data_IF_590282491583
#
_entry.id   IF_590282491583
#
_cell.length_a   1.000
_cell.length_b   1.000
_cell.length_c   1.000
_cell.angle_alpha   90.00
_cell.angle_beta   90.00
_cell.angle_gamma   90.00
#
_symmetry.space_group_name_H-M   'P 1'
#
loop_
_entity.id
_entity.type
_entity.pdbx_description
1 polymer ?
#
# COMPACT_ATOMS: atom_id res chain seq x y z
N UNK A 1 -21.71 20.62 23.35
CA UNK A 1 -21.26 20.22 22.25
C UNK A 1 -21.30 18.72 21.38
N UNK A 2 -20.26 17.94 22.10
CA UNK A 2 -20.91 16.33 21.86
C UNK A 2 -22.39 15.85 21.90
N UNK A 3 -23.08 16.15 23.18
CA UNK A 3 -24.30 15.69 22.74
C UNK A 3 -24.85 15.80 21.03
N UNK A 4 -24.33 17.07 20.44
CA UNK A 4 -24.99 17.57 18.93
C UNK A 4 -24.22 16.81 18.30
N UNK A 5 -23.04 16.62 18.41
CA UNK A 5 -22.10 15.58 17.49
C UNK A 5 -22.20 14.23 17.51
N UNK A 6 -22.81 13.97 18.53
CA UNK A 6 -23.53 12.45 18.85
C UNK A 6 -24.82 12.22 17.57
N UNK A 7 -25.71 13.17 18.01
CA UNK A 7 -26.93 13.13 17.51
C UNK A 7 -26.85 13.24 16.28
N UNK A 8 -26.60 14.73 15.31
CA UNK A 8 -26.21 14.93 13.98
C UNK A 8 -25.62 14.39 13.01
N UNK A 9 -24.40 14.12 13.97
CA UNK A 9 -22.75 13.17 12.74
C UNK A 9 -23.21 11.75 12.83
N UNK A 10 -23.84 11.15 13.95
CA UNK A 10 -23.71 9.48 14.23
C UNK A 10 -24.84 9.01 13.94
N UNK A 11 -26.13 9.70 14.89
CA UNK A 11 -27.41 8.87 15.43
C UNK A 11 -28.80 9.07 13.88
N UNK A 12 -28.04 10.61 13.43
CA UNK A 12 -29.19 10.85 12.66
C UNK A 12 -28.95 10.45 11.23
N UNK A 13 -27.72 10.56 10.93
CA UNK A 13 -27.57 10.50 9.09
C UNK A 13 -27.66 8.94 8.92
N UNK A 14 -28.66 8.71 7.16
CA UNK A 14 -28.32 7.58 6.91
C UNK A 14 -26.85 7.33 5.96
N UNK A 15 -26.77 5.85 6.00
CA UNK A 15 -25.30 5.54 5.70
C UNK A 15 -25.74 4.15 5.10
N UNK A 16 -25.24 4.96 3.48
CA UNK A 16 -26.12 3.46 2.45
C UNK A 16 -25.40 2.30 2.47
N UNK A 17 -25.43 1.89 3.09
CA UNK A 17 -24.78 0.66 3.72
C UNK A 17 -25.47 -0.68 4.82
N UNK A 18 -26.46 0.51 5.68
CA UNK A 18 -27.44 -0.61 6.79
C UNK A 18 -28.85 -0.82 6.32
N UNK A 19 -28.83 -1.54 6.96
CA UNK A 19 -30.69 -2.01 6.96
C UNK A 19 -31.35 -1.53 8.51
N UNK A 20 -32.11 -0.80 8.11
CA UNK A 20 -33.03 0.02 8.67
C UNK A 20 -33.67 -0.63 10.42
N UNK A 21 -33.64 -1.64 10.03
CA UNK A 21 -33.79 -2.49 11.66
C UNK A 21 -33.20 -2.46 12.43
N UNK A 22 -31.70 -3.12 11.75
CA UNK A 22 -30.55 -3.42 12.51
C UNK A 22 -29.70 -1.89 13.49
N UNK A 23 -30.25 -0.75 12.42
CA UNK A 23 -29.11 0.57 13.33
C UNK A 23 -30.28 1.04 14.51
N UNK A 24 -31.71 0.67 14.64
CA UNK A 24 -32.41 1.15 15.78
C UNK A 24 -32.11 0.39 16.97
N UNK A 25 -31.16 -0.60 16.84
CA UNK A 25 -30.78 -1.29 18.51
C UNK A 25 -29.45 -1.36 18.77
N UNK A 26 -28.67 -0.31 18.19
CA UNK A 26 -27.36 -0.15 18.23
C UNK A 26 -27.41 1.08 19.19
N UNK A 27 -25.98 1.50 19.96
CA UNK A 27 -26.03 2.65 20.12
C UNK A 27 -24.87 3.45 18.92
N UNK A 28 -25.00 4.79 19.49
CA UNK A 28 -24.40 5.66 18.09
C UNK A 28 -22.26 5.02 18.27
N UNK A 29 -22.27 5.10 18.89
CA UNK A 29 -21.10 4.22 19.25
C UNK A 29 -20.90 2.85 18.49
N UNK A 30 -21.52 2.03 18.78
CA UNK A 30 -21.60 0.73 18.69
C UNK A 30 -21.36 0.75 16.99
N UNK A 31 -22.46 1.60 16.32
CA UNK A 31 -23.35 2.03 14.87
C UNK A 31 -21.68 2.02 14.37
N UNK A 32 -21.31 3.12 14.49
CA UNK A 32 -19.83 4.15 14.13
C UNK A 32 -18.69 2.89 13.92
N UNK A 33 -18.27 1.99 15.19
CA UNK A 33 -17.41 0.68 15.09
C UNK A 33 -17.80 -0.29 14.46
N UNK A 34 -19.24 -0.77 14.07
CA UNK A 34 -19.95 -1.63 12.98
C UNK A 34 -19.63 -1.40 11.31
N UNK A 35 -20.03 -0.13 11.21
CA UNK A 35 -19.55 0.43 9.51
C UNK A 35 -18.12 0.19 9.82
N UNK A 36 -16.64 0.74 10.54
CA UNK A 36 -15.92 0.72 10.27
C UNK A 36 -15.08 -0.26 10.07
N UNK A 37 -16.01 -1.64 11.13
CA UNK A 37 -15.13 -3.02 10.88
C UNK A 37 -15.88 -3.55 9.62
N UNK A 38 -16.85 -3.15 8.95
CA UNK A 38 -17.45 -3.88 7.79
C UNK A 38 -16.40 -2.98 6.90
N UNK A 39 -15.98 -2.19 6.85
CA UNK A 39 -14.71 -1.60 5.86
C UNK A 39 -13.53 -1.97 6.44
N UNK A 40 -12.99 -2.60 6.88
CA UNK A 40 -12.03 -3.19 7.69
C UNK A 40 -11.71 -4.32 7.65
N UNK A 41 -12.34 -5.31 7.25
CA UNK A 41 -12.60 -7.15 7.94
C UNK A 41 -11.08 -7.48 7.81
N UNK A 42 -10.61 -6.93 7.87
CA UNK A 42 -8.76 -7.79 7.89
C UNK A 42 -8.32 -6.49 9.37
N UNK A 43 -8.67 -5.71 9.92
CA UNK A 43 -8.36 -5.10 11.18
C UNK A 43 -9.52 -5.59 11.85
N UNK A 44 -9.07 -5.73 13.54
CA UNK A 44 -9.88 -5.79 15.14
C UNK A 44 -10.03 -4.77 15.08
N UNK A 45 -10.98 -3.77 14.66
CA UNK A 45 -11.15 -2.36 14.95
C UNK A 45 -12.47 -2.77 16.30
N UNK A 46 -12.29 -2.51 17.78
CA UNK A 46 -12.58 -2.30 19.16
C UNK A 46 -13.30 -1.26 19.60
N UNK A 47 -12.14 -0.29 19.73
CA UNK A 47 -12.25 0.72 20.47
C UNK A 47 -11.78 2.41 19.54
N UNK A 48 -12.00 3.56 19.92
CA UNK A 48 -12.09 4.76 19.47
C UNK A 48 -10.60 5.36 19.66
N UNK A 49 -9.64 4.83 20.25
CA UNK A 49 -8.29 5.12 20.98
C UNK A 49 -7.10 3.94 20.56
N UNK A 50 -6.93 3.49 21.01
CA UNK A 50 -6.03 2.42 21.54
C UNK A 50 -5.33 1.72 19.48
N UNK A 51 -6.34 1.38 18.94
CA UNK A 51 -6.60 0.92 17.56
C UNK A 51 -6.38 2.02 16.43
N UNK A 52 -6.38 2.83 16.75
CA UNK A 52 -5.55 3.93 16.04
C UNK A 52 -4.57 4.75 16.25
N UNK A 53 -4.06 4.70 17.20
CA UNK A 53 -2.67 4.90 17.66
C UNK A 53 -1.28 4.47 17.05
N UNK A 54 -1.08 3.73 15.70
CA UNK A 54 -0.07 3.72 14.96
C UNK A 54 -0.30 4.53 13.96
N UNK A 55 -1.55 5.01 13.58
CA UNK A 55 -1.76 6.00 12.58
C UNK A 55 -2.40 4.82 11.10
N UNK A 56 -1.92 3.68 11.75
CA UNK A 56 -2.44 2.30 10.12
C UNK A 56 -3.59 2.20 10.43
N UNK A 57 -4.39 2.23 11.05
CA UNK A 57 -5.85 2.03 10.78
C UNK A 57 -6.22 3.09 10.18
N UNK A 58 -5.86 4.46 10.48
CA UNK A 58 -6.20 5.53 9.60
C UNK A 58 -6.02 5.18 7.93
N UNK A 59 -4.85 4.79 7.50
CA UNK A 59 -4.72 4.75 6.51
C UNK A 59 -5.28 3.63 5.52
N UNK A 60 -5.38 2.33 6.34
CA UNK A 60 -6.70 1.37 5.53
C UNK A 60 -7.66 1.84 5.62
N UNK A 61 -8.22 3.02 5.99
CA UNK A 61 -10.01 3.68 6.39
C UNK A 61 -10.04 4.32 5.19
N UNK A 62 -8.65 5.35 5.17
CA UNK A 62 -9.04 6.35 3.61
C UNK A 62 -8.98 5.34 2.55
N UNK A 63 -7.91 3.90 2.52
CA UNK A 63 -7.91 3.50 1.56
C UNK A 63 -9.05 2.76 0.86
N UNK A 64 -9.39 2.06 1.96
CA UNK A 64 -11.00 1.51 1.73
C UNK A 64 -12.08 2.07 1.12
N UNK A 65 -12.31 3.52 1.56
CA UNK A 65 -13.15 4.75 1.17
C UNK A 65 -12.78 5.03 -0.60
N UNK A 66 -11.68 5.09 -0.72
CA UNK A 66 -10.78 4.78 -2.00
C UNK A 66 -9.60 4.29 -2.35
N UNK A 67 -9.76 3.45 -2.88
CA UNK A 67 -8.59 2.19 -3.28
C UNK A 67 -6.93 2.71 -3.63
N UNK A 68 -5.87 3.48 -3.49
CA UNK A 68 -5.11 4.01 -3.80
C UNK A 68 -4.61 5.16 -3.56
N UNK A 69 -5.47 5.77 -2.53
CA UNK A 69 -5.33 6.85 -1.56
C UNK A 69 -3.92 6.55 -0.47
N UNK A 70 -4.06 5.34 0.03
CA UNK A 70 -2.78 4.71 0.74
C UNK A 70 -2.85 3.26 0.33
N UNK A 71 -2.18 2.89 -0.43
CA UNK A 71 -2.10 1.67 -1.10
C UNK A 71 -1.40 0.86 -0.06
N UNK A 72 -0.26 1.48 0.25
CA UNK A 72 0.81 0.59 1.34
C UNK A 72 1.10 1.14 2.88
N UNK A 73 -0.69 1.16 3.63
CA UNK A 73 -1.06 1.57 4.61
C UNK A 73 -0.65 0.05 5.62
N UNK A 74 -0.69 -1.00 4.72
CA UNK A 74 -0.43 -1.93 6.23
C UNK A 74 1.17 -2.55 5.81
N UNK A 75 2.06 -1.63 4.94
CA UNK A 75 3.68 -1.49 5.21
C UNK A 75 4.13 -0.63 6.23
N UNK A 76 3.33 0.23 6.32
CA UNK A 76 3.91 1.44 7.11
C UNK A 76 4.60 1.32 8.53
N UNK A 77 5.36 1.88 8.79
CA UNK A 77 6.24 1.57 10.15
C UNK A 77 5.38 2.19 11.37
N UNK A 78 4.77 1.22 12.18
CA UNK A 78 4.36 1.74 13.81
C UNK A 78 5.02 2.46 14.52
N UNK A 79 5.94 2.69 14.66
CA UNK A 79 6.82 3.28 15.35
C UNK A 79 6.79 4.91 14.70
N UNK A 80 6.40 5.04 13.92
CA UNK A 80 6.06 6.44 13.19
C UNK A 80 4.79 6.90 13.13
N UNK A 81 3.46 6.91 13.92
CA UNK A 81 2.29 7.27 13.82
C UNK A 81 2.22 8.29 13.77
N UNK A 82 2.53 9.69 13.90
CA UNK A 82 2.11 10.89 13.70
C UNK A 82 2.87 10.85 12.03
N UNK A 83 3.53 10.41 11.60
CA UNK A 83 3.80 10.02 9.60
C UNK A 83 2.63 9.71 9.32
N UNK A 84 2.20 8.39 9.68
CA UNK A 84 0.91 7.91 9.13
C UNK A 84 -0.01 8.34 9.29
N UNK A 85 -0.81 9.13 10.43
CA UNK A 85 -1.27 9.45 10.35
C UNK A 85 -1.82 11.39 9.45
N UNK A 86 -0.74 12.05 9.76
CA UNK A 86 -0.90 12.52 8.75
C UNK A 86 -0.86 12.51 7.32
N UNK A 87 -0.20 11.88 6.80
CA UNK A 87 -0.18 11.14 5.16
C UNK A 87 -1.87 10.90 4.95
N UNK A 88 -2.71 9.60 6.32
CA UNK A 88 -3.80 9.18 5.82
C UNK A 88 -4.89 10.40 6.06
N UNK A 89 -4.98 11.22 7.01
CA UNK A 89 -5.57 12.60 7.46
C UNK A 89 -5.80 13.56 6.24
N UNK A 90 -4.50 13.87 5.83
CA UNK A 90 -3.95 14.83 4.90
C UNK A 90 -4.62 14.28 3.35
N UNK A 91 -4.51 12.90 2.99
CA UNK A 91 -5.28 12.35 2.19
C UNK A 91 -7.17 12.04 1.62
N UNK A 92 -7.38 12.32 2.98
CA UNK A 92 -8.72 12.36 3.66
C UNK A 92 -9.28 13.77 3.26
N UNK A 93 -8.79 14.62 3.70
CA UNK A 93 -9.08 15.76 3.84
C UNK A 93 -8.82 16.73 2.16
N UNK A 94 -7.87 16.17 0.90
CA UNK A 94 -8.05 16.47 -0.09
C UNK A 94 -8.52 15.47 -1.00
N UNK A 95 -8.96 14.51 -1.01
CA UNK A 95 -9.40 14.13 -1.75
C UNK A 95 -10.86 13.23 -1.17
N UNK A 96 -11.06 13.44 -0.57
CA UNK A 96 -12.36 12.50 0.25
C UNK A 96 -13.04 13.85 1.15
N UNK A 97 -12.78 14.69 0.88
CA UNK A 97 -13.56 16.44 1.75
C UNK A 97 -13.68 16.34 3.53
N UNK A 98 -12.96 15.36 3.96
CA UNK A 98 -13.00 15.05 5.54
C UNK A 98 -11.85 15.73 6.05
N UNK A 99 -12.45 16.97 6.44
CA UNK A 99 -11.54 18.01 7.39
C UNK A 99 -11.09 17.60 8.79
N UNK A 100 -9.47 18.03 8.98
CA UNK A 100 -8.92 17.82 10.11
C UNK A 100 -9.61 18.05 11.43
N UNK A 101 -10.65 18.16 12.02
CA UNK A 101 -11.16 18.55 13.25
C UNK A 101 -10.42 18.30 14.43
N UNK A 102 -9.30 17.30 14.57
CA UNK A 102 -8.86 17.02 15.53
C UNK A 102 -7.26 16.43 14.66
N UNK A 103 -5.91 16.86 14.98
CA UNK A 103 -4.84 16.82 14.35
C UNK A 103 -4.06 15.24 14.22
N UNK A 104 -3.03 15.57 13.60
CA UNK A 104 -1.97 14.08 12.99
C UNK A 104 -1.88 14.09 14.67
N UNK A 105 -1.51 14.37 15.44
CA UNK A 105 -0.73 14.56 17.53
C UNK A 105 -1.29 14.32 17.87
N UNK A 106 -2.63 14.81 18.26
CA UNK A 106 -3.43 13.98 18.53
C UNK A 106 -4.31 12.92 18.91
N UNK A 107 -4.99 12.76 17.52
CA UNK A 107 -5.65 11.41 16.72
C UNK A 107 -4.89 9.96 17.27
N UNK A 108 -3.58 10.02 17.56
CA UNK A 108 -2.31 9.00 18.00
C UNK A 108 -2.24 9.61 19.14
N UNK A 109 -2.20 10.03 19.85
CA UNK A 109 -2.14 10.26 21.57
C UNK A 109 -2.39 9.24 22.23
N UNK A 110 -1.95 8.54 22.87
CA UNK A 110 -1.89 7.26 24.05
C UNK A 110 -3.42 7.40 24.88
N UNK A 111 -3.36 8.74 25.41
CA UNK A 111 -4.44 9.26 26.18
C UNK A 111 -5.38 10.42 24.99
N UNK A 112 -5.83 9.78 24.09
CA UNK A 112 -6.73 10.69 23.61
C UNK A 112 -8.17 10.14 24.21
N UNK A 113 -8.76 11.63 24.12
CA UNK A 113 -10.72 10.93 24.06
C UNK A 113 -11.12 10.44 23.32
N UNK A 114 -11.94 9.50 22.96
CA UNK A 114 -12.35 8.51 22.44
C UNK A 114 -13.64 9.58 21.39
N UNK A 115 -14.42 10.63 22.19
CA UNK A 115 -15.40 11.22 21.76
C UNK A 115 -14.44 12.33 20.63
N UNK A 116 -13.67 12.37 20.57
CA UNK A 116 -12.55 13.63 19.87
C UNK A 116 -12.77 12.72 18.58
N UNK A 117 -11.62 11.48 19.10
CA UNK A 117 -11.56 10.36 17.48
C UNK A 117 -13.15 9.55 16.65
N UNK A 118 -13.72 10.03 17.35
CA UNK A 118 -15.29 9.54 16.81
C UNK A 118 -15.71 10.98 15.98
N UNK A 119 -15.88 11.97 16.81
CA UNK A 119 -16.33 13.34 15.86
C UNK A 119 -15.32 13.08 14.71
N UNK A 120 -13.89 12.60 14.55
CA UNK A 120 -12.89 12.62 13.19
C UNK A 120 -13.40 11.88 12.24
N UNK A 121 -13.62 10.75 12.65
CA UNK A 121 -13.88 9.39 12.38
C UNK A 121 -15.87 9.27 11.60
N UNK A 122 -16.73 10.22 12.80
CA UNK A 122 -17.79 9.99 11.81
C UNK A 122 -18.06 10.68 10.77
N UNK A 123 -17.16 11.72 9.94
CA UNK A 123 -17.50 11.93 8.34
C UNK A 123 -17.55 11.18 7.66
N UNK A 124 -16.59 10.03 7.85
CA UNK A 124 -16.18 8.95 6.60
C UNK A 124 -17.13 8.31 6.15
N UNK A 125 -18.21 7.81 6.67
CA UNK A 125 -19.62 7.56 6.05
C UNK A 125 -20.56 8.11 5.11
N UNK A 126 -20.39 9.68 4.93
CA UNK A 126 -21.05 10.59 3.83
C UNK A 126 -19.64 10.76 2.47
N UNK A 127 -17.94 10.56 2.93
CA UNK A 127 -17.29 10.84 2.17
C UNK A 127 -17.46 10.30 0.62
N UNK A 128 -17.50 11.32 -0.30
CA UNK A 128 -17.27 11.33 -1.61
C UNK A 128 -15.39 11.63 -1.95
N UNK A 129 -15.52 10.46 -3.15
CA UNK A 129 -13.70 10.78 -3.36
C UNK A 129 -14.19 12.52 -4.96
N UNK A 130 -13.09 13.05 -4.42
CA UNK A 130 -12.78 14.31 -5.49
C UNK A 130 -12.38 13.86 -6.64
N UNK A 131 -13.03 14.55 -8.08
CA UNK A 131 -12.75 13.93 -9.55
C UNK A 131 -10.77 14.43 -9.52
N UNK A 132 -10.54 13.59 -10.32
CA UNK A 132 -8.67 13.38 -10.40
C UNK A 132 -7.68 13.51 -9.49
N UNK A 133 -8.81 12.79 -8.24
CA UNK A 133 -7.64 11.71 -6.92
C UNK A 133 -6.21 11.24 -7.97
N UNK A 134 -5.07 11.26 -7.08
CA UNK A 134 -3.98 10.76 -7.63
C UNK A 134 -4.36 9.17 -7.06
N UNK A 135 -4.66 8.10 -7.70
CA UNK A 135 -5.25 7.30 -7.06
C UNK A 135 -3.58 6.16 -7.60
N UNK A 136 -2.71 5.61 -6.56
CA UNK A 136 -2.07 4.75 -6.83
C UNK A 136 -1.98 3.48 -6.78
N UNK A 137 -1.77 2.49 -7.91
CA UNK A 137 -2.64 1.03 -7.44
C UNK A 137 -1.33 0.36 -6.52
N UNK A 138 -1.98 -0.40 -5.77
CA UNK A 138 -1.62 -1.02 -4.78
C UNK A 138 -0.37 -1.68 -5.12
N UNK A 139 0.77 -1.66 -4.38
CA UNK A 139 2.15 -2.57 -4.99
C UNK A 139 2.05 -3.56 -5.20
N UNK A 140 2.06 -4.39 -6.41
CA UNK A 140 1.82 -5.81 -6.69
C UNK A 140 3.94 -6.51 -7.35
N UNK A 141 4.62 -6.71 -6.42
CA UNK A 141 5.46 -7.41 -6.74
C UNK A 141 5.36 -8.27 -8.31
N UNK A 142 4.40 -9.53 -8.29
CA UNK A 142 3.75 -10.11 -9.41
C UNK A 142 3.45 -9.68 -10.57
N UNK A 143 2.59 -8.71 -10.41
CA UNK A 143 2.58 -8.17 -11.85
C UNK A 143 3.28 -7.33 -12.59
N UNK A 144 4.84 -7.10 -12.17
CA UNK A 144 6.27 -7.10 -12.72
C UNK A 144 6.55 -7.87 -13.26
N UNK A 145 6.94 -7.79 -14.55
CA UNK A 145 7.39 -9.25 -15.58
C UNK A 145 8.81 -8.68 -16.18
N UNK A 146 9.57 -9.77 -16.27
CA UNK A 146 10.73 -9.38 -17.00
C UNK A 146 10.55 -10.28 -18.53
N UNK A 147 11.37 -9.85 -19.40
CA UNK A 147 11.65 -10.45 -20.68
C UNK A 147 13.15 -9.51 -20.90
N UNK A 148 13.62 -10.86 -22.01
CA UNK A 148 14.66 -10.56 -22.64
C UNK A 148 15.88 -11.48 -22.89
N UNK A 149 17.14 -11.70 -23.62
CA UNK A 149 17.92 -12.80 -23.79
C UNK A 149 18.77 -12.81 -22.65
N UNK A 150 18.94 -11.89 -21.77
CA UNK A 150 19.91 -11.99 -20.61
C UNK A 150 18.96 -13.07 -18.90
N UNK A 151 17.70 -13.70 -19.97
CA UNK A 151 17.13 -13.92 -18.58
C UNK A 151 16.52 -15.61 -19.45
N UNK A 152 16.64 -15.75 -20.76
CA UNK A 152 16.29 -16.83 -20.88
C UNK A 152 16.87 -18.11 -20.61
N UNK A 153 16.69 -19.54 -20.53
CA UNK A 153 17.39 -20.15 -20.41
C UNK A 153 18.61 -21.14 -20.68
N UNK A 154 18.50 -19.89 -22.00
CA UNK A 154 19.95 -21.01 -22.88
C UNK A 154 20.31 -19.45 -23.69
N UNK A 155 21.24 -19.31 -24.23
CA UNK A 155 21.71 -18.27 -25.09
C UNK A 155 22.59 -17.39 -24.83
N UNK A 156 22.79 -17.53 -23.16
CA UNK A 156 23.89 -15.97 -22.87
C UNK A 156 25.10 -17.32 -23.09
N UNK A 157 26.05 -16.55 -23.10
CA UNK A 157 27.47 -16.69 -23.41
C UNK A 157 28.61 -16.15 -22.44
N UNK A 158 29.71 -17.00 -21.19
CA UNK A 158 31.00 -16.27 -20.62
C UNK A 158 31.09 -14.80 -21.78
N UNK A 159 31.65 -13.89 -21.13
CA UNK A 159 32.17 -12.76 -21.13
C UNK A 159 31.35 -11.75 -22.13
N UNK A 160 30.14 -12.25 -22.69
CA UNK A 160 29.06 -11.45 -23.19
C UNK A 160 28.22 -10.69 -22.48
N UNK A 161 27.97 -9.87 -22.87
CA UNK A 161 26.59 -9.12 -22.28
C UNK A 161 25.25 -9.97 -22.14
N UNK A 162 24.79 -9.93 -21.57
CA UNK A 162 23.51 -10.87 -21.14
C UNK A 162 22.41 -9.80 -20.58
N UNK A 163 21.30 -9.34 -21.41
CA UNK A 163 20.74 -7.74 -21.18
C UNK A 163 19.00 -8.24 -21.10
N UNK A 164 18.05 -7.68 -20.22
CA UNK A 164 16.41 -8.13 -20.32
C UNK A 164 15.60 -6.78 -19.77
N UNK A 165 14.59 -6.55 -19.84
CA UNK A 165 13.63 -5.64 -19.49
C UNK A 165 12.98 -6.00 -18.40
N UNK A 166 12.80 -5.28 -17.44
CA UNK A 166 11.87 -5.28 -16.61
C UNK A 166 10.74 -4.11 -16.41
N UNK A 167 9.29 -4.40 -16.49
CA UNK A 167 8.65 -3.62 -17.21
C UNK A 167 7.13 -3.78 -15.75
N UNK A 168 7.09 -2.39 -14.88
CA UNK A 168 6.87 -2.21 -13.62
C UNK A 168 5.28 -1.56 -13.58
N UNK A 169 4.74 -1.41 -14.59
CA UNK A 169 3.74 -0.49 -15.01
C UNK A 169 2.31 -1.15 -14.09
N UNK A 170 2.20 -2.60 -14.12
CA UNK A 170 1.29 -3.08 -13.39
C UNK A 170 1.49 -3.20 -11.97
N UNK A 171 2.44 -3.49 -11.17
CA UNK A 171 3.28 -3.81 -9.74
C UNK A 171 2.96 -2.48 -9.14
N UNK A 172 2.82 -0.80 -9.90
CA UNK A 172 2.88 0.19 -9.08
C UNK A 172 4.36 0.87 -8.77
N UNK A 173 4.79 1.66 -7.97
CA UNK A 173 6.02 2.07 -7.77
C UNK A 173 7.04 1.89 -6.45
N UNK A 174 8.47 1.36 -7.05
CA UNK A 174 9.30 0.82 -6.25
C UNK A 174 10.41 0.47 -7.38
N UNK A 175 11.34 0.51 -6.32
CA UNK A 175 12.80 0.17 -6.59
C UNK A 175 13.14 -1.25 -7.51
N UNK A 176 13.74 -1.62 -8.49
CA UNK A 176 14.36 -2.81 -8.81
C UNK A 176 15.82 -2.99 -8.60
N UNK A 177 15.77 -4.24 -8.07
CA UNK A 177 17.00 -4.46 -7.84
C UNK A 177 17.35 -6.06 -8.33
N UNK A 178 18.60 -6.43 -9.04
CA UNK A 178 18.80 -7.55 -9.69
C UNK A 178 20.17 -8.06 -9.61
N UNK A 179 19.95 -9.85 -8.28
CA UNK A 179 21.15 -9.84 -8.70
C UNK A 179 21.16 -11.64 -9.44
N UNK A 180 22.57 -11.17 -9.67
CA UNK A 180 23.29 -12.79 -10.30
C UNK A 180 24.34 -13.94 -9.39
N UNK A 181 23.83 -15.05 -9.16
CA UNK A 181 24.82 -15.73 -8.29
C UNK A 181 24.90 -17.18 -9.43
N UNK A 182 26.36 -16.79 -9.43
CA UNK A 182 27.03 -17.90 -10.42
C UNK A 182 26.86 -19.24 -9.79
N UNK A 183 27.37 -20.21 -10.44
CA UNK A 183 27.46 -21.74 -9.80
C UNK A 183 27.92 -22.21 -8.72
N UNK A 184 28.96 -21.36 -8.73
CA UNK A 184 29.71 -21.85 -7.21
C UNK A 184 29.02 -20.73 -5.86
N UNK A 185 28.19 -20.15 -6.25
CA UNK A 185 27.43 -19.37 -4.89
C UNK A 185 27.46 -17.69 -4.80
N UNK A 186 28.41 -17.31 -6.14
CA UNK A 186 29.04 -16.23 -5.84
C UNK A 186 27.94 -15.13 -6.31
N UNK A 187 27.63 -14.00 -5.48
CA UNK A 187 26.41 -13.07 -5.97
C UNK A 187 27.17 -12.20 -6.15
N UNK A 188 26.62 -11.23 -7.24
CA UNK A 188 26.61 -10.10 -7.42
C UNK A 188 25.62 -9.05 -8.21
N UNK A 189 25.71 -7.84 -7.71
CA UNK A 189 24.81 -7.16 -8.33
C UNK A 189 24.72 -6.71 -9.86
N UNK A 190 23.66 -6.46 -10.56
CA UNK A 190 23.25 -6.51 -12.12
C UNK A 190 23.15 -4.86 -12.04
N UNK A 191 23.44 -4.44 -13.16
CA UNK A 191 23.31 -2.95 -13.61
C UNK A 191 22.20 -2.84 -14.25
N UNK A 192 21.30 -1.72 -13.49
CA UNK A 192 19.95 -1.65 -13.24
C UNK A 192 19.68 -0.04 -14.10
N UNK A 193 18.88 0.48 -15.08
CA UNK A 193 18.83 2.04 -15.39
C UNK A 193 17.15 1.95 -15.78
N UNK A 194 16.99 2.95 -15.31
CA UNK A 194 15.17 3.36 -15.46
C UNK A 194 15.40 4.10 -16.60
N UNK A 195 14.22 3.88 -17.68
CA UNK A 195 13.90 4.37 -18.66
C UNK A 195 13.09 5.46 -18.80
N UNK A 196 12.32 5.82 -17.12
CA UNK A 196 10.98 7.01 -17.48
C UNK A 196 10.40 7.02 -18.24
N UNK A 197 9.56 5.89 -18.84
CA UNK A 197 8.73 5.34 -20.15
C UNK A 197 7.74 5.74 -19.23
N UNK A 198 6.09 5.47 -20.49
CA UNK A 198 5.01 5.27 -19.81
C UNK A 198 4.79 4.12 -19.52
N UNK A 199 5.49 2.93 -19.77
CA UNK A 199 5.53 1.85 -19.17
C UNK A 199 6.51 1.94 -18.64
N UNK A 200 6.90 2.60 -17.62
CA UNK A 200 8.02 2.17 -16.35
C UNK A 200 8.59 1.18 -16.56
N UNK A 201 9.32 0.76 -17.21
CA UNK A 201 10.58 -0.06 -18.16
C UNK A 201 11.75 0.24 -17.37
N UNK A 202 12.35 -0.94 -17.01
CA UNK A 202 14.12 -0.62 -16.32
C UNK A 202 14.74 -1.84 -17.66
N UNK A 203 16.16 -1.02 -17.82
CA UNK A 203 16.69 -1.83 -18.64
C UNK A 203 18.15 -2.09 -17.74
N UNK A 204 18.32 -3.82 -17.37
CA UNK A 204 19.23 -4.72 -16.74
C UNK A 204 20.27 -5.27 -18.03
N UNK A 205 21.27 -5.30 -17.48
CA UNK A 205 22.44 -6.04 -17.78
C UNK A 205 23.29 -6.22 -16.70
N UNK A 206 24.29 -7.20 -17.40
CA UNK A 206 25.08 -8.61 -16.24
C UNK A 206 26.21 -8.81 -17.45
N UNK A 207 27.21 -9.37 -17.06
CA UNK A 207 28.30 -10.08 -18.15
C UNK A 207 28.60 -11.33 -17.06
N UNK A 208 28.16 -12.48 -17.33
CA UNK A 208 28.63 -13.59 -16.79
C UNK A 208 29.91 -14.17 -17.03
N UNK A 209 31.25 -14.59 -15.89
CA UNK A 209 32.23 -14.62 -16.25
C UNK A 209 32.71 -16.43 -15.92
N UNK A 210 31.68 -16.77 -15.95
CA UNK A 210 31.81 -18.95 -15.61
C UNK A 210 30.77 -19.40 -16.53
N UNK A 211 31.24 -20.40 -16.96
CA UNK A 211 30.09 -21.45 -17.66
C UNK A 211 28.97 -21.85 -16.38
N UNK A 212 28.05 -22.39 -16.81
CA UNK A 212 27.26 -22.96 -15.91
C UNK A 212 25.59 -22.42 -15.58
N UNK A 213 24.74 -22.55 -14.80
CA UNK A 213 23.39 -22.42 -14.47
C UNK A 213 23.69 -21.42 -13.60
N UNK A 214 23.49 -20.46 -13.99
CA UNK A 214 23.06 -18.96 -13.01
C UNK A 214 21.99 -18.65 -12.24
N UNK A 215 21.36 -18.42 -11.72
CA UNK A 215 20.83 -17.74 -11.37
C UNK A 215 20.34 -16.48 -10.96
N UNK A 216 19.55 -15.97 -11.85
CA UNK A 216 19.32 -14.45 -12.12
C UNK A 216 17.44 -13.94 -10.98
N UNK A 217 17.89 -13.26 -9.96
CA UNK A 217 17.12 -13.08 -9.07
C UNK A 217 16.78 -11.43 -9.72
N UNK A 218 15.37 -11.29 -9.55
CA UNK A 218 14.61 -9.92 -9.66
C UNK A 218 13.50 -9.58 -8.71
N UNK A 219 14.23 -8.34 -7.94
CA UNK A 219 13.00 -8.40 -6.93
C UNK A 219 12.81 -6.59 -7.35
N UNK A 220 11.31 -6.39 -6.69
CA UNK A 220 10.65 -5.35 -7.14
C UNK A 220 10.09 -5.05 -5.33
N UNK A 221 10.45 -3.56 -4.91
CA UNK A 221 10.46 -3.53 -3.34
C UNK A 221 10.63 -4.36 -2.48
N UNK A 222 12.05 -5.25 -2.82
CA UNK A 222 11.97 -6.14 -1.70
C UNK A 222 11.88 -7.53 -2.04
N UNK A 223 10.94 -7.82 -3.22
CA UNK A 223 10.04 -8.73 -3.04
C UNK A 223 10.48 -9.61 -4.51
N UNK A 224 10.23 -10.95 -4.81
CA UNK A 224 10.51 -11.00 -6.05
C UNK A 224 9.03 -11.08 -6.83
N UNK A 225 9.38 -10.68 -8.01
CA UNK A 225 8.82 -10.53 -9.07
C UNK A 225 7.85 -11.91 -9.56
N UNK A 226 7.24 -12.13 -10.42
CA UNK A 226 6.70 -13.05 -10.98
C UNK A 226 7.55 -14.05 -12.13
N UNK A 227 8.16 -15.23 -11.30
CA UNK A 227 8.94 -16.30 -12.34
C UNK A 227 10.49 -15.70 -11.62
N UNK A 228 10.70 -15.06 -11.22
CA UNK A 228 12.17 -14.83 -10.65
C UNK A 228 11.95 -15.97 -9.28
N UNK A 229 12.92 -16.47 -9.19
CA UNK A 229 14.25 -16.62 -9.89
C UNK A 229 14.45 -17.11 -11.21
N UNK A 230 15.20 -16.61 -12.16
CA UNK A 230 15.07 -17.26 -13.43
C UNK A 230 16.27 -18.08 -13.46
N UNK A 231 16.67 -19.25 -13.81
CA UNK A 231 17.54 -20.24 -14.04
C UNK A 231 18.37 -20.20 -15.59
N UNK A 232 19.70 -19.43 -15.81
CA UNK A 232 20.33 -19.27 -17.26
C UNK A 232 21.41 -20.10 -17.27
N UNK A 233 21.46 -20.89 -18.30
CA UNK A 233 22.56 -21.60 -18.34
C UNK A 233 23.06 -21.31 -19.59
N UNK A 234 24.84 -21.03 -19.34
CA UNK A 234 25.65 -20.04 -19.59
C UNK A 234 26.46 -20.88 -20.29
N UNK A 235 27.06 -20.63 -21.61
CA UNK A 235 27.93 -21.51 -22.58
C UNK A 235 29.02 -20.52 -22.21
#
# INVERSE_FOLDING_TARGET
IWTLILHYSISMPMWDEEDDEEAKKQTPKQRLLGWIQNKLPQLPITNFSKDWQSGRALGALVDSCAPGLCPDWDSWDASKPVNNAREAMQQADDWLGIPQVITPEEIVDPNVDEHSVMTYLSQFPKAKLKPGAPLRPKLNPKKARAYGPGIEPTGNMVKKKAEFTVETISAGHGEVLVYVEDPAGHREEAKVIANNDKNRTFSVWYVPKVTGVHKVTVLFAGQHIAKSPFEVNVD
#
